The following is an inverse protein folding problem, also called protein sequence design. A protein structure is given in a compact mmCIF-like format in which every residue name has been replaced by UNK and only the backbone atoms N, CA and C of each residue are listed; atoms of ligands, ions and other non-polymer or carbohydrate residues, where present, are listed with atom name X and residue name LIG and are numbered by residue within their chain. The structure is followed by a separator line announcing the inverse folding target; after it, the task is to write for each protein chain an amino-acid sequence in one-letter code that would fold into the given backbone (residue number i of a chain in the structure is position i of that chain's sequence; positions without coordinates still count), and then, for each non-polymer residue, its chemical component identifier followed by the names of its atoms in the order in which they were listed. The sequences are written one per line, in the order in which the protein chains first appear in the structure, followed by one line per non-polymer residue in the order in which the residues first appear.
data_IF_433916038374
#
_entry.id   IF_433916038374
#
_cell.length_a   1.000
_cell.length_b   1.000
_cell.length_c   1.000
_cell.angle_alpha   90.00
_cell.angle_beta   90.00
_cell.angle_gamma   90.00
#
_symmetry.space_group_name_H-M   'P 1'
#
loop_
_entity.id
_entity.type
_entity.pdbx_description
1 polymer ?
#
# COMPACT_ATOMS: atom_id res chain seq x y z
N UNK A 1 24.17 7.57 42.47
CA UNK A 1 22.61 8.21 42.34
C UNK A 1 22.17 7.75 40.58
N UNK A 2 21.43 7.04 40.45
CA UNK A 2 20.85 6.53 38.98
C UNK A 2 20.26 7.94 38.92
N UNK A 3 20.35 8.33 37.64
CA UNK A 3 19.38 9.44 36.80
C UNK A 3 19.03 8.62 35.62
N UNK A 4 17.73 8.19 36.14
CA UNK A 4 16.32 7.71 34.93
C UNK A 4 16.13 8.58 34.17
N UNK A 5 16.94 8.31 32.80
CA UNK A 5 16.57 8.60 31.41
C UNK A 5 15.10 8.69 31.21
N UNK A 6 14.33 10.19 30.69
CA UNK A 6 12.94 10.23 30.73
C UNK A 6 13.11 9.54 29.29
N UNK A 7 12.04 8.59 29.60
CA UNK A 7 11.51 7.51 28.10
C UNK A 7 10.15 8.81 27.49
N UNK A 8 10.55 9.22 26.90
CA UNK A 8 10.08 10.32 25.89
C UNK A 8 9.26 9.81 25.38
N UNK A 9 7.77 10.14 25.88
CA UNK A 9 6.69 9.26 24.64
C UNK A 9 6.42 10.59 24.10
N UNK A 10 7.00 10.90 22.83
CA UNK A 10 6.25 11.62 21.72
C UNK A 10 4.88 10.94 21.20
N UNK A 11 3.79 11.39 21.84
CA UNK A 11 2.30 11.21 21.75
C UNK A 11 2.51 12.34 20.29
N UNK A 12 2.98 12.03 19.28
CA UNK A 12 3.13 12.41 18.00
C UNK A 12 1.44 12.13 17.69
N UNK A 13 0.40 12.97 17.94
CA UNK A 13 -0.84 13.01 17.65
C UNK A 13 -1.32 13.38 16.25
N UNK A 14 -0.58 12.76 15.33
CA UNK A 14 -0.99 13.31 13.99
C UNK A 14 -2.00 12.78 13.66
N UNK A 15 -3.42 13.84 13.55
CA UNK A 15 -4.62 13.67 13.06
C UNK A 15 -4.19 14.20 11.66
N UNK A 16 -3.80 13.11 10.79
CA UNK A 16 -3.45 13.21 9.68
C UNK A 16 -4.79 13.07 8.90
N UNK A 17 -5.89 14.16 9.16
CA UNK A 17 -7.55 14.59 8.80
C UNK A 17 -7.81 16.10 8.50
N UNK A 18 -8.23 16.40 7.53
CA UNK A 18 -8.71 17.66 7.38
C UNK A 18 -10.33 17.55 8.77
N UNK A 19 -10.47 18.82 9.52
CA UNK A 19 -11.66 18.81 10.51
C UNK A 19 -12.75 18.69 9.37
N UNK A 20 -13.08 18.70 8.24
CA UNK A 20 -14.02 19.07 7.22
C UNK A 20 -15.34 17.81 7.21
N UNK A 21 -15.10 16.66 7.64
CA UNK A 21 -16.57 15.80 7.89
C UNK A 21 -17.15 15.28 8.52
N UNK A 22 -17.85 15.43 9.18
CA UNK A 22 -19.00 14.54 10.23
C UNK A 22 -19.21 13.35 9.62
N UNK A 23 -18.53 12.08 9.75
CA UNK A 23 -18.91 10.57 9.70
C UNK A 23 -17.87 9.80 9.24
N UNK A 24 -16.86 10.24 8.67
CA UNK A 24 -15.82 9.53 8.54
C UNK A 24 -14.52 8.48 9.92
N UNK A 25 -15.15 7.73 10.18
CA UNK A 25 -14.14 6.77 11.16
C UNK A 25 -12.94 6.60 10.88
N UNK A 26 -11.97 7.48 11.12
CA UNK A 26 -10.76 7.34 10.59
C UNK A 26 -9.78 6.34 11.42
N UNK A 27 -9.10 5.78 11.28
CA UNK A 27 -8.74 4.72 11.96
C UNK A 27 -7.51 5.81 13.00
N UNK A 28 -7.23 5.52 14.39
CA UNK A 28 -7.09 5.84 15.18
C UNK A 28 -5.00 4.82 14.95
N UNK A 29 -4.39 6.08 14.55
CA UNK A 29 -2.84 5.48 14.62
C UNK A 29 -1.90 5.91 15.65
N UNK A 30 -1.21 5.56 16.42
CA UNK A 30 -0.87 5.51 17.78
C UNK A 30 0.91 4.95 17.06
N UNK A 31 2.21 5.72 17.75
CA UNK A 31 3.19 5.86 17.24
C UNK A 31 3.88 5.80 18.44
N UNK A 32 4.92 5.31 18.94
CA UNK A 32 5.81 4.86 20.25
C UNK A 32 7.48 4.75 19.77
N UNK A 33 8.10 5.93 20.11
CA UNK A 33 9.26 5.91 19.86
C UNK A 33 10.61 5.41 21.07
N UNK A 34 11.25 4.39 21.04
CA UNK A 34 12.17 3.81 21.70
C UNK A 34 11.51 2.41 22.21
N UNK A 35 11.90 1.77 23.45
CA UNK A 35 11.28 0.72 24.00
C UNK A 35 10.07 0.93 24.37
N UNK A 36 9.26 -0.08 23.63
CA UNK A 36 7.66 0.53 24.43
C UNK A 36 7.42 -0.67 25.57
N UNK A 37 7.24 -0.11 26.72
CA UNK A 37 6.44 -1.03 27.70
C UNK A 37 5.24 -1.71 27.60
N UNK A 38 5.35 -3.17 27.69
CA UNK A 38 3.83 -4.08 27.02
C UNK A 38 2.31 -2.94 27.96
N UNK A 39 2.54 -2.45 29.02
CA UNK A 39 1.51 -1.85 29.62
C UNK A 39 1.05 -0.55 28.73
N UNK A 40 1.66 0.47 28.10
CA UNK A 40 1.93 1.38 27.68
C UNK A 40 1.06 0.76 25.95
N UNK A 41 1.27 -0.01 25.55
CA UNK A 41 0.80 -0.25 24.23
C UNK A 41 -0.58 -0.99 24.68
N UNK A 42 -0.45 -1.83 25.44
CA UNK A 42 -2.44 -2.04 26.01
C UNK A 42 -3.33 -1.31 26.28
N UNK A 43 -2.56 -0.14 26.63
CA UNK A 43 -3.73 1.25 27.22
C UNK A 43 -4.20 1.39 26.00
N UNK A 44 -3.21 2.00 24.69
CA UNK A 44 -3.74 2.10 23.46
C UNK A 44 -4.77 1.11 22.78
N UNK A 45 -4.78 -0.12 22.70
CA UNK A 45 -5.18 -0.89 22.30
C UNK A 45 -6.73 -0.90 23.17
N UNK A 46 -7.80 -0.82 22.10
CA UNK A 46 -8.94 -1.55 22.80
C UNK A 46 -8.62 -3.13 22.42
N UNK A 47 -8.33 -3.87 23.52
CA UNK A 47 -8.41 -5.04 24.15
C UNK A 47 -8.55 -5.50 25.30
N UNK A 48 -8.94 -6.86 25.45
CA UNK A 48 -9.05 -7.89 26.36
C UNK A 48 -7.40 -8.20 27.14
N UNK A 49 -7.58 -8.72 27.93
CA UNK A 49 -6.19 -9.23 28.56
C UNK A 49 -5.27 -10.35 27.41
N UNK A 50 -6.12 -10.67 26.63
CA UNK A 50 -5.61 -11.59 25.30
C UNK A 50 -4.92 -10.60 24.58
N UNK A 51 -4.98 -9.46 24.01
CA UNK A 51 -3.82 -8.64 23.86
C UNK A 51 -2.58 -8.26 24.32
N UNK A 52 -2.71 -8.11 25.76
CA UNK A 52 -1.59 -7.84 26.59
C UNK A 52 -0.48 -9.02 26.31
N UNK A 53 -1.10 -10.56 26.15
CA UNK A 53 -0.12 -11.65 26.63
C UNK A 53 -0.01 -11.78 24.77
N UNK A 54 -0.40 -11.25 23.73
CA UNK A 54 0.06 -11.46 22.40
C UNK A 54 1.19 -10.36 22.24
N UNK A 55 1.47 -8.96 22.90
CA UNK A 55 2.19 -8.18 22.84
C UNK A 55 3.52 -8.82 23.66
N UNK A 56 2.99 -8.80 25.00
CA UNK A 56 4.13 -9.45 25.93
C UNK A 56 4.91 -10.80 24.99
N UNK A 57 4.46 -11.48 24.42
CA UNK A 57 5.30 -12.63 23.63
C UNK A 57 5.89 -11.86 22.24
N UNK A 58 5.30 -10.77 21.62
CA UNK A 58 6.32 -10.28 20.62
C UNK A 58 7.27 -9.75 21.26
N UNK A 59 7.07 -8.98 22.56
CA UNK A 59 8.44 -8.18 22.75
C UNK A 59 9.69 -9.08 23.70
N UNK A 60 8.97 -10.50 23.75
CA UNK A 60 9.43 -11.67 24.22
C UNK A 60 10.78 -12.78 23.13
N UNK A 61 9.98 -12.62 22.04
CA UNK A 61 10.33 -12.45 20.86
C UNK A 61 11.98 -12.23 20.54
N UNK A 62 11.72 -10.32 20.23
CA UNK A 62 12.23 -9.52 20.08
C UNK A 62 13.61 -9.52 21.26
N UNK A 63 13.08 -9.44 22.66
CA UNK A 63 14.42 -9.84 23.44
C UNK A 63 15.21 -11.01 23.44
N UNK A 64 14.51 -12.30 23.10
CA UNK A 64 15.06 -13.34 23.16
C UNK A 64 15.90 -13.58 21.91
N UNK A 65 15.77 -12.67 20.39
CA UNK A 65 16.77 -12.33 19.15
C UNK A 65 17.72 -11.45 19.94
N UNK A 66 17.84 -10.74 20.41
CA UNK A 66 18.98 -9.74 20.74
C UNK A 66 18.17 -8.02 20.20
N UNK A 67 16.97 -8.16 20.06
CA UNK A 67 16.29 -6.97 19.23
C UNK A 67 15.61 -6.34 20.15
N UNK A 68 15.68 -4.59 20.11
CA UNK A 68 14.65 -3.99 20.74
C UNK A 68 14.03 -3.18 19.97
N UNK A 69 12.78 -3.06 19.83
CA UNK A 69 11.85 -2.12 18.96
C UNK A 69 12.27 -0.67 19.07
N UNK A 70 12.95 -0.28 18.33
CA UNK A 70 12.94 1.36 18.17
C UNK A 70 11.92 2.09 17.94
N UNK A 71 11.50 1.72 16.92
CA UNK A 71 9.60 2.44 17.14
C UNK A 71 8.52 1.38 17.36
N UNK A 72 6.90 1.22 17.33
CA UNK A 72 6.08 1.13 17.95
C UNK A 72 5.14 1.46 16.77
N UNK A 73 4.60 0.67 16.23
CA UNK A 73 3.22 1.51 15.46
C UNK A 73 1.69 1.04 15.45
N UNK A 74 1.10 1.05 16.06
CA UNK A 74 -0.63 0.85 16.57
C UNK A 74 -1.42 1.40 15.55
N UNK A 75 -2.32 0.91 14.81
CA UNK A 75 -3.31 1.27 13.78
C UNK A 75 -4.34 0.59 14.55
N UNK A 76 -5.69 1.48 15.04
CA UNK A 76 -6.74 0.64 15.54
C UNK A 76 -7.75 1.42 14.65
N UNK A 77 -8.79 0.68 14.33
CA UNK A 77 -10.05 1.52 13.46
C UNK A 77 -12.20 0.85 14.07
N UNK A 78 -12.82 0.99 14.13
CA UNK A 78 -13.87 0.16 13.65
C UNK A 78 -14.24 -0.46 12.58
N UNK A 79 -15.01 -1.59 12.56
CA UNK A 79 -14.72 -2.38 11.49
C UNK A 79 -13.15 -3.11 11.00
N UNK A 80 -12.55 -2.87 11.83
CA UNK A 80 -10.57 -3.38 11.15
C UNK A 80 -10.22 -3.80 12.75
N UNK A 81 -9.62 -5.56 12.53
CA UNK A 81 -8.77 -5.91 13.25
C UNK A 81 -7.65 -4.82 13.01
N UNK A 82 -7.24 -5.06 14.73
CA UNK A 82 -5.94 -4.04 15.51
C UNK A 82 -5.12 -4.11 15.02
N UNK A 83 -3.72 -3.55 14.36
CA UNK A 83 -2.31 -4.08 14.30
C UNK A 83 -1.54 -3.38 15.23
N UNK A 84 -0.23 -4.12 15.46
CA UNK A 84 0.72 -3.43 16.27
C UNK A 84 1.92 -3.73 14.99
N UNK A 85 2.65 -2.72 14.11
CA UNK A 85 4.51 -3.18 13.96
C UNK A 85 5.14 -2.77 15.20
N UNK A 86 6.04 -3.60 14.94
CA UNK A 86 7.67 -3.67 15.48
C UNK A 86 8.67 -3.77 14.67
N UNK A 87 9.34 -1.94 15.04
CA UNK A 87 10.42 -1.39 13.91
C UNK A 87 11.13 -1.72 14.61
N UNK A 88 12.32 -2.33 14.07
CA UNK A 88 13.85 -2.80 14.53
C UNK A 88 15.04 -2.57 13.92
N UNK A 89 15.94 -1.87 14.16
CA UNK A 89 17.17 -2.11 13.37
C UNK A 89 17.33 -3.60 12.78
N UNK A 90 16.75 -3.66 11.52
CA UNK A 90 17.55 -5.51 11.22
C UNK A 90 17.19 -5.65 9.45
N UNK A 91 18.01 -6.06 8.96
CA UNK A 91 17.41 -6.40 7.54
C UNK A 91 16.67 -7.35 7.32
N UNK A 92 15.82 -7.16 6.26
CA UNK A 92 14.46 -7.81 5.74
C UNK A 92 14.63 -9.04 5.99
N UNK A 93 15.34 -9.86 6.08
CA UNK A 93 15.69 -11.08 5.90
C UNK A 93 15.70 -11.98 7.96
N UNK A 94 16.37 -11.30 9.17
CA UNK A 94 16.30 -10.61 10.16
C UNK A 94 15.03 -10.31 10.42
N UNK A 95 14.16 -9.68 10.01
CA UNK A 95 12.94 -9.36 10.23
C UNK A 95 12.11 -10.79 9.60
N UNK A 96 11.77 -11.34 9.08
CA UNK A 96 11.30 -12.20 8.77
C UNK A 96 11.51 -13.32 9.44
N UNK A 97 12.35 -13.59 9.76
CA UNK A 97 12.43 -14.44 11.11
C UNK A 97 12.41 -14.35 12.27
N UNK A 98 11.72 -13.21 12.54
CA UNK A 98 11.46 -12.38 13.37
C UNK A 98 10.24 -12.55 13.84
N UNK A 99 9.51 -12.54 12.82
CA UNK A 99 7.96 -12.57 12.51
C UNK A 99 7.94 -13.83 12.13
N UNK A 100 8.39 -14.39 11.83
CA UNK A 100 7.90 -16.14 11.46
C UNK A 100 8.47 -16.81 13.09
N UNK A 101 9.34 -16.09 14.04
CA UNK A 101 9.26 -16.64 15.45
C UNK A 101 7.89 -16.08 16.10
N UNK A 102 7.57 -14.86 15.98
CA UNK A 102 6.24 -14.96 16.56
C UNK A 102 4.96 -15.14 16.11
N UNK A 103 4.97 -15.15 15.03
CA UNK A 103 3.88 -16.01 14.40
C UNK A 103 3.59 -17.65 15.17
N UNK A 104 4.73 -17.95 15.20
CA UNK A 104 4.81 -19.25 15.99
C UNK A 104 4.71 -18.97 17.65
N UNK A 105 5.16 -18.06 17.65
CA UNK A 105 4.76 -18.25 19.54
C UNK A 105 3.41 -17.83 20.04
N UNK A 106 2.60 -16.47 18.67
CA UNK A 106 1.17 -16.15 18.88
C UNK A 106 0.55 -17.26 18.47
N UNK A 107 0.58 -18.15 17.86
CA UNK A 107 -0.21 -19.95 17.26
C UNK A 107 0.13 -20.63 18.12
N UNK A 108 0.87 -20.65 19.77
CA UNK A 108 0.82 -21.46 20.67
C UNK A 108 0.34 -20.70 21.66
N UNK A 109 0.06 -19.68 21.97
CA UNK A 109 -0.75 -18.58 22.55
C UNK A 109 -2.37 -18.40 22.15
N UNK A 110 -2.70 -18.71 21.33
CA UNK A 110 -3.82 -18.49 20.17
C UNK A 110 -4.40 -20.12 20.42
N UNK A 111 -5.13 -20.55 20.87
CA UNK A 111 -5.90 -21.85 21.20
C UNK A 111 -7.48 -22.29 20.17
N UNK A 112 -7.44 -20.77 20.09
CA UNK A 112 -8.65 -20.06 19.85
C UNK A 112 -9.12 -20.79 17.83
N UNK A 113 -10.10 -20.81 17.64
CA UNK A 113 -10.32 -21.07 16.23
C UNK A 113 -10.60 -19.91 15.56
N UNK A 114 -10.82 -18.70 16.16
CA UNK A 114 -10.96 -17.25 15.70
C UNK A 114 -9.46 -16.47 15.81
N UNK A 115 -9.20 -15.75 14.96
CA UNK A 115 -7.64 -14.99 14.88
C UNK A 115 -7.88 -14.32 15.86
N UNK A 116 -6.79 -13.85 16.48
CA UNK A 116 -6.84 -13.22 18.04
C UNK A 116 -7.16 -11.25 17.25
N UNK A 117 -8.05 -10.86 18.14
CA UNK A 117 -8.60 -9.58 17.56
C UNK A 117 -7.16 -8.48 17.68
N UNK A 118 -6.13 -8.92 17.42
CA UNK A 118 -4.84 -8.44 17.07
C UNK A 118 -3.85 -8.91 16.13
N UNK A 119 -3.54 -8.39 15.33
CA UNK A 119 -2.10 -8.58 14.48
C UNK A 119 -0.93 -7.94 14.91
N UNK A 120 -0.15 -8.62 14.84
CA UNK A 120 1.08 -8.34 15.35
C UNK A 120 2.18 -8.61 13.97
N UNK A 121 3.34 -8.01 13.84
CA UNK A 121 4.09 -7.96 13.05
C UNK A 121 5.53 -7.89 13.43
N UNK A 122 6.89 -7.89 12.98
CA UNK A 122 8.16 -7.12 12.65
C UNK A 122 8.50 -6.89 11.59
N UNK A 123 9.40 -5.46 11.58
CA UNK A 123 9.45 -4.76 10.23
C UNK A 123 10.93 -4.05 10.10
N UNK A 124 11.59 -4.06 9.10
CA UNK A 124 12.75 -3.33 8.85
C UNK A 124 13.03 -1.96 9.13
N UNK A 125 13.65 -1.50 10.30
CA UNK A 125 13.10 0.39 10.23
C UNK A 125 13.72 1.12 9.25
N UNK A 126 14.23 0.30 8.17
CA UNK A 126 14.68 1.28 6.95
C UNK A 126 13.24 1.12 5.95
N UNK A 127 12.24 0.26 6.04
CA UNK A 127 10.69 -0.30 5.02
C UNK A 127 10.20 1.33 5.64
N UNK A 128 10.28 2.06 7.14
CA UNK A 128 9.11 3.18 7.43
C UNK A 128 9.95 4.64 6.64
N UNK A 129 10.38 4.19 5.61
CA UNK A 129 9.89 5.92 5.15
C UNK A 129 8.36 6.17 5.42
N UNK A 130 7.69 7.27 5.79
CA UNK A 130 6.63 7.15 5.91
C UNK A 130 6.24 7.08 4.72
N UNK A 131 4.69 6.25 4.30
CA UNK A 131 3.55 6.33 3.56
C UNK A 131 3.58 7.70 3.03
N UNK A 132 4.11 8.27 2.78
CA UNK A 132 4.00 9.09 0.76
C UNK A 132 5.14 7.83 0.29
N UNK A 133 4.31 6.94 -0.68
CA UNK A 133 5.05 6.70 -1.49
C UNK A 133 5.48 7.51 -2.46
N UNK A 134 6.93 7.85 -2.51
CA UNK A 134 7.86 8.65 -3.36
C UNK A 134 6.90 8.82 -4.69
N UNK A 135 5.99 10.01 -4.77
CA UNK A 135 5.40 10.01 -6.05
C UNK A 135 6.72 10.16 -7.18
N UNK A 136 6.93 9.06 -7.85
CA UNK A 136 8.16 8.79 -8.86
C UNK A 136 9.44 8.03 -7.88
N UNK A 137 9.24 6.77 -7.35
CA UNK A 137 10.33 5.71 -7.51
C UNK A 137 10.80 5.35 -9.01
N UNK A 138 11.40 6.14 -9.62
CA UNK A 138 11.91 5.93 -10.92
C UNK A 138 12.17 4.99 -11.19
N UNK A 139 11.30 3.69 -12.01
CA UNK A 139 11.38 2.67 -12.81
C UNK A 139 10.97 1.20 -11.23
N UNK A 140 9.91 1.93 -10.47
CA UNK A 140 8.99 0.89 -9.69
C UNK A 140 8.04 0.30 -10.70
N UNK A 141 7.52 1.13 -11.84
CA UNK A 141 6.38 0.02 -13.23
C UNK A 141 7.41 -0.50 -13.58
N UNK A 142 8.82 -0.38 -14.14
CA UNK A 142 9.90 -1.76 -15.17
C UNK A 142 10.10 -2.18 -13.57
N UNK A 143 10.22 -2.84 -12.31
CA UNK A 143 10.60 -3.84 -11.70
C UNK A 143 9.10 -4.54 -11.68
N UNK A 144 8.27 -4.09 -11.44
CA UNK A 144 7.04 -4.66 -11.11
C UNK A 144 6.58 -5.95 -12.90
N UNK A 145 7.16 -5.10 -13.97
CA UNK A 145 6.72 -5.83 -15.41
C UNK A 145 7.94 -6.70 -15.43
N UNK A 146 8.93 -6.43 -15.18
CA UNK A 146 10.15 -7.77 -14.70
C UNK A 146 9.79 -8.76 -14.01
N UNK A 147 9.52 -8.67 -12.83
CA UNK A 147 8.77 -9.67 -11.80
C UNK A 147 7.25 -10.15 -12.69
N UNK A 148 6.37 -9.65 -13.19
CA UNK A 148 5.14 -10.14 -13.65
C UNK A 148 5.45 -11.16 -14.88
N UNK A 149 6.82 -10.59 -15.33
CA UNK A 149 7.33 -11.63 -16.84
C UNK A 149 7.70 -12.66 -15.83
N UNK A 150 8.67 -12.69 -14.98
CA UNK A 150 9.42 -13.83 -14.00
C UNK A 150 8.13 -15.00 -13.45
N UNK A 151 7.21 -14.54 -13.10
CA UNK A 151 6.54 -15.32 -12.24
C UNK A 151 5.60 -16.18 -13.00
N UNK A 152 5.43 -15.28 -14.41
CA UNK A 152 4.49 -15.93 -15.34
C UNK A 152 5.71 -17.23 -15.97
N UNK A 153 7.08 -16.77 -16.11
CA UNK A 153 7.68 -17.70 -16.58
C UNK A 153 8.10 -19.27 -15.48
N UNK A 154 7.83 -19.06 -13.96
CA UNK A 154 7.97 -20.01 -13.58
C UNK A 154 6.80 -20.79 -13.26
N UNK A 155 5.83 -20.65 -13.59
CA UNK A 155 4.33 -21.24 -13.47
C UNK A 155 3.78 -21.46 -12.41
N UNK A 156 2.82 -22.63 -12.76
CA UNK A 156 2.26 -22.41 -11.00
C UNK A 156 0.87 -21.55 -10.88
N UNK A 157 -0.28 -21.93 -10.56
CA UNK A 157 -1.07 -21.13 -10.02
C UNK A 157 -0.71 -19.93 -9.36
N UNK A 158 -0.64 -19.76 -8.33
CA UNK A 158 -0.27 -18.75 -7.73
C UNK A 158 0.64 -17.36 -7.99
N UNK A 159 1.50 -18.23 -9.13
CA UNK A 159 2.75 -17.32 -9.74
C UNK A 159 1.74 -17.09 -10.73
N UNK A 160 0.97 -17.17 -11.24
CA UNK A 160 0.02 -16.53 -12.45
C UNK A 160 -0.86 -15.72 -12.28
N UNK A 161 -1.58 -16.24 -10.65
CA UNK A 161 -2.06 -15.26 -10.41
C UNK A 161 -1.56 -13.36 -9.66
N UNK A 162 0.24 -14.05 -8.91
CA UNK A 162 0.89 -12.92 -8.64
C UNK A 162 1.50 -12.19 -10.15
N UNK A 163 1.78 -12.68 -10.74
CA UNK A 163 1.67 -12.28 -12.14
C UNK A 163 1.04 -10.98 -13.04
N UNK A 164 -0.23 -11.46 -12.79
CA UNK A 164 -1.80 -10.65 -13.10
C UNK A 164 -1.43 -8.95 -11.67
N UNK A 165 -1.80 -9.24 -10.76
CA UNK A 165 -1.32 -8.36 -9.54
C UNK A 165 -0.19 -7.43 -9.97
N UNK A 166 1.11 -8.23 -10.29
CA UNK A 166 2.28 -7.20 -10.70
C UNK A 166 2.06 -6.52 -11.98
N UNK A 167 1.78 -6.84 -12.59
CA UNK A 167 0.85 -6.36 -14.38
C UNK A 167 0.06 -5.11 -13.79
N UNK A 168 -1.30 -5.16 -13.16
CA UNK A 168 -1.44 -4.60 -12.70
C UNK A 168 -1.33 -3.35 -11.78
N UNK A 169 -0.31 -3.43 -11.09
CA UNK A 169 0.49 -2.37 -10.24
C UNK A 169 1.30 -1.73 -11.11
N UNK A 170 1.84 -2.09 -11.78
CA UNK A 170 2.83 -2.29 -13.23
C UNK A 170 2.35 -0.91 -13.17
N UNK A 171 0.88 -1.30 -14.39
CA UNK A 171 -0.18 -0.09 -15.47
C UNK A 171 -0.51 0.93 -13.79
N UNK A 172 -0.39 1.23 -12.58
CA UNK A 172 -1.19 1.72 -11.70
C UNK A 172 0.18 2.62 -11.45
N UNK A 173 1.16 2.78 -11.05
CA UNK A 173 2.39 3.58 -11.04
C UNK A 173 2.77 4.19 -12.37
N UNK A 174 2.61 3.91 -13.79
CA UNK A 174 2.75 4.49 -14.39
C UNK A 174 1.62 5.34 -14.68
N UNK A 175 0.11 5.01 -14.56
CA UNK A 175 -0.96 5.89 -14.48
C UNK A 175 -0.61 6.87 -13.39
N UNK A 176 -0.20 6.86 -12.27
CA UNK A 176 0.19 8.10 -11.56
C UNK A 176 1.30 8.72 -11.59
N UNK A 177 2.33 8.37 -12.70
CA UNK A 177 2.99 9.39 -13.24
C UNK A 177 2.92 10.27 -14.10
N UNK A 178 1.85 9.65 -14.92
CA UNK A 178 1.69 10.67 -16.02
C UNK A 178 0.09 11.12 -15.88
N UNK A 179 -0.47 11.29 -14.69
CA UNK A 179 -1.43 11.83 -14.02
C UNK A 179 -1.09 13.27 -13.18
N UNK A 180 -0.18 12.99 -12.55
CA UNK A 180 0.70 13.94 -11.84
C UNK A 180 2.06 14.87 -12.80
N UNK A 181 2.49 14.51 -13.50
CA UNK A 181 2.56 15.37 -14.46
C UNK A 181 1.94 15.98 -15.35
N UNK A 182 0.32 15.76 -15.10
CA UNK A 182 -0.28 16.83 -16.00
C UNK A 182 -0.95 18.16 -14.97
N UNK A 183 -0.48 17.69 -13.80
CA UNK A 183 -0.32 18.88 -12.51
C UNK A 183 -1.72 19.36 -12.11
N UNK A 184 -2.92 19.19 -12.87
CA UNK A 184 -3.92 19.90 -13.03
C UNK A 184 -5.26 19.00 -12.54
N UNK A 185 -5.54 18.00 -12.17
CA UNK A 185 -6.08 16.86 -11.56
C UNK A 185 -6.00 16.62 -10.76
N UNK A 186 -5.49 16.99 -9.48
CA UNK A 186 -5.17 16.77 -7.91
C UNK A 186 -7.13 16.74 -7.40
N UNK A 187 -7.71 17.26 -8.07
CA UNK A 187 -9.38 17.64 -7.22
C UNK A 187 -10.04 16.38 -7.74
N UNK A 188 -9.59 15.32 -7.05
CA UNK A 188 -11.07 14.22 -6.91
C UNK A 188 -11.37 14.17 -5.83
N UNK A 189 -12.63 13.64 -5.92
CA UNK A 189 -13.59 13.45 -5.24
C UNK A 189 -13.25 11.78 -4.36
N UNK A 190 -12.64 11.08 -5.01
CA UNK A 190 -11.90 9.78 -4.23
C UNK A 190 -10.92 10.04 -3.92
N UNK A 191 -10.79 9.07 -2.70
CA UNK A 191 -9.34 8.51 -2.40
C UNK A 191 -8.78 8.06 -3.42
N UNK A 192 -7.05 8.33 -2.86
CA UNK A 192 -6.09 7.40 -3.26
C UNK A 192 -6.07 6.08 -3.80
N UNK A 193 -5.68 6.07 -5.49
CA UNK A 193 -5.98 4.54 -6.07
C UNK A 193 -6.28 4.70 -7.18
N UNK A 194 -6.85 3.23 -8.17
CA UNK A 194 -7.21 3.40 -9.83
C UNK A 194 -8.49 3.96 -10.11
N UNK A 195 -9.42 4.14 -9.08
CA UNK A 195 -10.85 4.95 -9.06
C UNK A 195 -10.62 6.20 -9.47
N UNK A 196 -9.46 6.70 -8.35
CA UNK A 196 -9.29 8.54 -8.57
C UNK A 196 -8.53 8.93 -9.88
N UNK A 197 -7.83 7.88 -10.03
CA UNK A 197 -6.73 7.44 -11.57
C UNK A 197 -7.21 7.80 -12.82
N UNK A 198 -8.51 6.78 -12.90
CA UNK A 198 -9.33 6.66 -14.04
C UNK A 198 -9.82 8.05 -14.08
N UNK A 199 -10.74 8.26 -12.90
CA UNK A 199 -11.33 9.88 -12.78
C UNK A 199 -10.40 10.96 -13.69
N UNK A 200 -9.48 11.03 -13.12
CA UNK A 200 -8.31 11.93 -13.58
C UNK A 200 -7.98 11.88 -15.19
N UNK A 201 -7.61 10.72 -15.43
CA UNK A 201 -7.67 10.23 -16.87
C UNK A 201 -8.95 10.73 -17.84
N UNK A 202 -9.88 10.34 -17.15
CA UNK A 202 -11.54 10.56 -17.93
C UNK A 202 -11.54 12.27 -17.61
N UNK A 203 -11.52 13.19 -16.72
CA UNK A 203 -11.38 14.10 -16.75
C UNK A 203 -10.62 15.29 -17.58
N UNK A 204 -9.96 14.75 -18.37
CA UNK A 204 -8.71 14.99 -19.63
C UNK A 204 -9.35 15.30 -20.74
N UNK A 205 -10.51 14.55 -21.13
CA UNK A 205 -11.69 14.65 -22.11
C UNK A 205 -11.06 14.26 -23.18
N UNK A 206 -9.96 13.67 -23.50
CA UNK A 206 -9.35 12.98 -24.72
C UNK A 206 -9.62 11.37 -24.67
N UNK A 207 -9.99 10.90 -26.10
CA UNK A 207 -10.47 9.41 -26.55
C UNK A 207 -9.52 8.63 -25.78
N UNK A 208 -7.91 9.05 -25.76
CA UNK A 208 -6.75 8.03 -25.28
C UNK A 208 -6.90 8.04 -23.68
N UNK A 209 -7.27 9.10 -22.68
CA UNK A 209 -7.39 9.26 -21.51
C UNK A 209 -8.77 8.61 -20.96
N UNK A 210 -9.70 8.40 -21.72
CA UNK A 210 -10.88 7.60 -21.69
C UNK A 210 -10.25 5.91 -22.00
N UNK A 211 -10.02 5.96 -23.04
CA UNK A 211 -9.29 4.28 -23.45
C UNK A 211 -8.25 4.47 -22.02
N UNK A 212 -7.23 4.92 -21.84
CA UNK A 212 -6.54 4.39 -20.17
C UNK A 212 -7.12 4.24 -19.37
N UNK A 213 -8.04 4.91 -18.86
CA UNK A 213 -8.66 4.74 -17.79
C UNK A 213 -9.62 3.30 -18.09
N UNK A 214 -10.38 3.07 -18.93
CA UNK A 214 -10.72 1.77 -19.06
C UNK A 214 -9.78 0.68 -19.10
N UNK A 215 -9.01 0.53 -19.75
CA UNK A 215 -7.79 -0.73 -19.59
C UNK A 215 -7.08 -0.72 -18.11
N UNK A 216 -7.32 0.64 -17.59
CA UNK A 216 -6.49 0.54 -16.33
C UNK A 216 -7.63 -0.34 -15.16
N UNK A 217 -8.89 -0.05 -15.41
CA UNK A 217 -10.56 -0.67 -14.82
C UNK A 217 -10.51 -1.75 -15.06
N UNK A 218 -9.98 -2.65 -16.27
CA UNK A 218 -9.61 -3.80 -16.61
C UNK A 218 -8.93 -4.50 -16.11
N UNK A 219 -7.37 -4.26 -15.82
CA UNK A 219 -6.23 -4.63 -15.08
C UNK A 219 -6.67 -5.04 -13.62
N UNK A 220 -7.12 -4.01 -12.73
CA UNK A 220 -7.45 -3.70 -11.35
C UNK A 220 -8.62 -4.55 -11.47
N UNK A 221 -9.53 -4.77 -11.99
CA UNK A 221 -10.56 -6.37 -12.07
C UNK A 221 -10.04 -7.09 -12.55
N UNK A 222 -9.09 -7.56 -13.22
CA UNK A 222 -8.79 -8.68 -13.23
C UNK A 222 -7.55 -9.08 -11.85
N UNK A 223 -6.76 -8.57 -11.60
CA UNK A 223 -6.18 -7.91 -10.04
C UNK A 223 -7.39 -8.47 -9.13
N UNK A 224 -8.27 -8.15 -8.76
CA UNK A 224 -9.27 -8.39 -7.82
C UNK A 224 -9.66 -9.93 -8.28
N UNK A 225 -9.96 -10.20 -8.98
CA UNK A 225 -10.46 -11.60 -9.40
C UNK A 225 -9.30 -12.69 -9.04
N UNK A 226 -8.28 -12.52 -9.54
CA UNK A 226 -6.67 -13.06 -9.16
C UNK A 226 -6.42 -13.36 -7.57
N UNK A 227 -6.92 -11.96 -6.50
CA UNK A 227 -6.88 -12.04 -5.39
C UNK A 227 -7.69 -12.56 -4.76
N UNK A 228 -8.87 -12.31 -5.21
CA UNK A 228 -10.01 -12.83 -4.38
C UNK A 228 -10.95 -14.13 -4.67
N UNK A 229 -10.79 -14.75 -6.17
CA UNK A 229 -11.42 -15.68 -6.33
C UNK A 229 -10.58 -16.85 -6.64
N UNK A 230 -10.17 -17.26 -5.21
CA UNK A 230 -9.59 -19.08 -5.45
C UNK A 230 -10.09 -19.94 -5.48
N UNK A 231 -11.69 -19.94 -5.67
CA UNK A 231 -12.28 -21.05 -5.89
C UNK A 231 -12.14 -21.62 -7.67
N UNK A 232 -11.75 -20.58 -8.56
CA UNK A 232 -11.73 -20.56 -9.75
C UNK A 232 -10.62 -20.84 -10.16
N UNK A 233 -10.42 -22.05 -11.10
CA UNK A 233 -8.80 -22.31 -11.91
C UNK A 233 -8.41 -21.40 -12.45
N UNK A 234 -6.90 -20.60 -12.06
CA UNK A 234 -6.07 -19.51 -12.62
C UNK A 234 -5.10 -20.19 -13.43
N UNK A 235 -5.34 -19.89 -14.77
CA UNK A 235 -4.09 -20.68 -15.77
C UNK A 235 -3.09 -19.30 -16.36
N UNK A 236 -2.02 -20.02 -16.77
CA UNK A 236 -1.06 -19.16 -17.35
C UNK A 236 -1.66 -18.47 -18.29
N UNK A 237 -2.42 -18.84 -19.57
CA UNK A 237 -2.87 -18.01 -20.86
C UNK A 237 -4.07 -16.59 -20.06
N UNK A 238 -4.72 -16.45 -19.04
CA UNK A 238 -5.36 -15.50 -18.08
C UNK A 238 -4.28 -14.77 -17.54
N UNK A 239 -3.03 -15.33 -17.08
CA UNK A 239 -2.05 -14.49 -16.73
C UNK A 239 -1.23 -13.88 -17.92
N UNK A 240 -0.91 -14.42 -18.88
CA UNK A 240 -0.59 -14.03 -19.89
C UNK A 240 -0.73 -12.72 -21.16
N UNK A 241 -2.58 -12.87 -20.98
CA UNK A 241 -3.19 -12.10 -21.38
C UNK A 241 -3.22 -10.65 -20.39
N UNK A 242 -3.53 -10.57 -19.22
CA UNK A 242 -3.06 -9.60 -18.53
C UNK A 242 -2.21 -9.30 -18.50
N UNK A 243 -0.97 -9.98 -18.62
CA UNK A 243 0.82 -9.01 -19.08
C UNK A 243 0.67 -8.28 -20.66
N UNK A 244 -0.08 -8.74 -21.48
CA UNK A 244 -0.26 -8.50 -23.05
C UNK A 244 -1.14 -7.17 -22.89
N UNK A 245 -2.00 -7.29 -22.18
CA UNK A 245 -2.87 -6.17 -21.96
C UNK A 245 -2.11 -4.88 -21.20
N UNK A 246 -1.34 -5.30 -20.47
CA UNK A 246 -0.64 -4.25 -19.59
C UNK A 246 0.45 -3.50 -19.98
N UNK A 247 0.96 -4.24 -21.35
CA UNK A 247 2.31 -4.30 -22.42
C UNK A 247 1.53 -2.65 -23.17
N UNK A 248 0.27 -3.42 -23.70
CA UNK A 248 -0.70 -2.15 -24.87
C UNK A 248 -0.77 -1.14 -23.44
N UNK A 249 -1.45 -1.04 -22.78
CA UNK A 249 -1.65 0.09 -21.46
C UNK A 249 -0.16 0.84 -21.95
N UNK A 250 0.90 0.51 -21.15
CA UNK A 250 2.38 1.54 -21.25
C UNK A 250 2.94 2.22 -23.32
N UNK A 251 2.19 1.42 -23.73
CA UNK A 251 2.69 1.93 -25.15
C UNK A 251 1.56 2.75 -25.22
N UNK A 252 -0.18 2.70 -25.41
CA UNK A 252 -1.22 3.84 -25.16
C UNK A 252 -0.47 5.26 -24.04
N UNK A 253 0.36 4.63 -22.69
CA UNK A 253 0.67 6.16 -22.10
C UNK A 253 1.42 6.56 -22.51
N UNK A 254 2.40 6.52 -23.95
CA UNK A 254 3.13 7.34 -24.60
C UNK A 254 2.49 7.95 -25.35
N UNK A 255 1.75 7.20 -26.21
CA UNK A 255 0.92 7.93 -27.31
C UNK A 255 -0.29 8.76 -26.46
N UNK A 256 -0.87 8.70 -25.16
CA UNK A 256 -1.43 10.02 -24.77
C UNK A 256 -0.28 11.20 -23.85
N UNK A 257 0.81 10.44 -23.76
CA UNK A 257 2.33 11.73 -23.10
C UNK A 257 2.19 12.37 -24.39
N UNK A 258 2.43 12.05 -25.41
CA UNK A 258 2.48 12.92 -27.05
C UNK A 258 1.37 13.81 -27.23
N UNK A 259 -0.05 13.39 -27.17
CA UNK A 259 -1.33 14.30 -27.45
C UNK A 259 -1.09 14.94 -26.19
N UNK A 260 -0.69 15.28 -25.13
CA UNK A 260 -0.87 16.06 -24.21
C UNK A 260 0.53 17.01 -23.84
N UNK A 261 1.60 16.81 -24.97
CA UNK A 261 2.50 18.30 -24.88
C UNK A 261 2.01 19.34 -25.48
N UNK A 262 2.16 20.43 -24.64
CA UNK A 262 1.69 21.70 -25.25
C UNK A 262 2.10 22.01 -26.50
N UNK A 263 1.18 22.56 -27.24
CA UNK A 263 1.49 23.02 -28.71
C UNK A 263 2.31 24.71 -28.36
N UNK A 264 3.39 24.58 -28.93
CA UNK A 264 3.94 26.12 -28.88
C UNK A 264 3.14 27.11 -29.24
N UNK A 265 3.47 28.81 -28.26
CA UNK A 265 2.74 29.70 -28.50
C UNK A 265 2.89 30.29 -29.72
N UNK A 266 1.17 30.29 -30.51
CA UNK A 266 1.66 31.03 -31.65
C UNK A 266 -0.27 30.82 -31.91
N UNK A 267 -0.90 31.72 -31.24
CA UNK A 267 -2.39 31.79 -32.37
C UNK A 267 -1.48 32.71 -33.44
N UNK A 268 -2.99 32.76 -34.17
CA UNK A 268 -4.00 34.26 -34.22
C UNK A 268 -6.12 33.06 -34.49
N UNK A 269 -6.21 33.59 -33.47
CA UNK A 269 -7.57 34.88 -34.08
C UNK A 269 -8.69 34.02 -34.84
N UNK A 270 -10.21 32.92 -33.53
CA UNK A 270 -11.35 33.23 -33.97
C UNK A 270 -12.15 34.13 -33.60
N UNK A 271 -11.79 35.10 -34.03
CA UNK A 271 -12.73 36.74 -33.87
C UNK A 271 -14.26 35.63 -33.94
N UNK A 272 -15.15 36.26 -33.16
CA UNK A 272 -16.41 36.19 -33.59
C UNK A 272 -16.80 37.77 -34.46
N UNK A 273 -17.98 36.82 -35.33
CA UNK A 273 -18.87 37.46 -35.83
C UNK A 273 -19.88 36.91 -36.31
N UNK A 274 -21.10 37.03 -35.14
CA UNK A 274 -22.58 37.15 -35.52
C UNK A 274 -22.56 38.09 -37.09
N UNK A 275 -23.65 37.60 -37.56
CA UNK A 275 -24.09 38.67 -38.91
C UNK A 275 -25.74 37.72 -39.06
#
# INVERSE_FOLDING_TARGET
MTGTAPSYVETSLRLSGNPSHPGAFLPTRTEITGVPHAHALVRALPGDGFAQRCIEAGLRVLVQAGYQPVRTVMVSGQGRQASLDFYVEADVAACCELDGALQRQLARLCTSVLPPGLALSVRPLATYVPDGLPAGERGAAERLRRCAGELLGRGGEMNQRLSTVCAYLAALHDAQATADRLGHLDQSLFGQGQEALSWRLRRHGSVEGRALAQALEGLSRAADGALHELGKPYGADHARYQLEQMQRFHEQIERFRSACSPEQPGGPGCESSAA
#
